data_IF_943352657863
#
_entry.id   IF_943352657863
#
_cell.length_a   1.000
_cell.length_b   1.000
_cell.length_c   1.000
_cell.angle_alpha   90.00
_cell.angle_beta   90.00
_cell.angle_gamma   90.00
#
_symmetry.space_group_name_H-M   'P 1'
#
loop_
_entity.id
_entity.type
_entity.pdbx_description
1 polymer ?
#
# COMPACT_ATOMS: atom_id res chain seq x y z
N UNK A 1 -24.07 60.23 15.05
CA UNK A 1 -23.94 61.85 15.27
C UNK A 1 -22.44 62.11 15.39
N UNK A 2 -21.83 62.00 14.39
CA UNK A 2 -21.31 63.23 13.67
C UNK A 2 -19.70 63.79 14.20
N UNK A 3 -19.09 64.53 13.93
CA UNK A 3 -19.54 65.07 11.95
C UNK A 3 -17.75 64.92 11.61
N UNK A 4 -18.03 64.48 9.90
CA UNK A 4 -16.44 64.77 9.10
C UNK A 4 -15.81 65.90 9.57
N UNK A 5 -14.17 66.20 9.74
CA UNK A 5 -13.41 66.90 8.62
C UNK A 5 -12.71 66.53 7.82
N UNK A 6 -13.10 66.91 6.80
CA UNK A 6 -12.73 67.03 5.45
C UNK A 6 -11.76 68.07 5.44
N UNK A 7 -10.39 68.15 4.94
CA UNK A 7 -9.62 69.55 4.41
C UNK A 7 -9.61 69.31 3.29
N UNK A 8 -9.82 70.72 2.39
CA UNK A 8 -10.17 70.84 1.17
C UNK A 8 -8.71 71.36 0.55
N UNK A 9 -8.63 70.68 -0.61
CA UNK A 9 -7.97 71.71 -1.28
C UNK A 9 -6.15 71.65 -1.61
N UNK A 10 -6.05 70.64 -2.81
CA UNK A 10 -5.01 71.03 -4.08
C UNK A 10 -5.37 70.00 -5.19
N UNK A 11 -6.03 70.44 -6.21
CA UNK A 11 -6.07 69.87 -7.79
C UNK A 11 -4.79 70.18 -8.05
N UNK A 12 -3.73 69.69 -8.38
CA UNK A 12 -3.32 69.84 -10.41
C UNK A 12 -2.30 68.58 -10.63
N UNK A 13 -2.31 68.32 -11.88
CA UNK A 13 -1.81 68.04 -12.53
C UNK A 13 -0.61 66.18 -12.24
N UNK A 14 -0.80 65.28 -13.06
CA UNK A 14 0.49 64.14 -12.93
C UNK A 14 -0.64 62.98 -13.37
N UNK A 15 -1.19 63.16 -14.74
CA UNK A 15 -1.54 62.30 -15.51
C UNK A 15 -0.27 61.91 -16.20
N UNK A 16 0.70 61.35 -15.67
CA UNK A 16 2.09 60.65 -16.01
C UNK A 16 1.30 59.50 -16.49
N UNK A 17 0.51 59.24 -17.96
CA UNK A 17 0.78 58.13 -19.01
C UNK A 17 1.74 57.14 -18.14
N UNK A 18 1.53 55.98 -17.90
CA UNK A 18 2.53 54.78 -18.05
C UNK A 18 3.19 54.48 -19.29
N UNK A 19 4.14 54.48 -20.10
CA UNK A 19 4.21 54.00 -20.92
C UNK A 19 4.24 52.68 -21.09
N UNK A 20 3.32 51.89 -21.94
CA UNK A 20 3.73 50.53 -22.29
C UNK A 20 5.14 49.80 -22.32
N UNK A 21 5.13 49.15 -21.42
CA UNK A 21 6.51 48.26 -21.20
C UNK A 21 6.14 47.35 -22.34
N UNK A 22 7.35 47.76 -23.37
CA UNK A 22 7.71 47.04 -23.68
C UNK A 22 8.67 46.56 -23.56
N UNK A 23 7.93 44.89 -23.35
CA UNK A 23 8.75 43.44 -23.06
C UNK A 23 9.94 43.34 -23.96
N UNK A 24 11.01 43.10 -23.66
CA UNK A 24 12.27 42.67 -24.34
C UNK A 24 11.93 41.91 -25.22
N UNK A 25 11.67 42.31 -26.76
CA UNK A 25 12.03 41.85 -28.06
C UNK A 25 13.27 40.38 -27.91
N UNK A 26 12.67 39.38 -27.72
CA UNK A 26 13.83 38.08 -28.25
C UNK A 26 14.64 38.22 -28.99
N UNK A 27 14.87 39.24 -29.17
CA UNK A 27 16.28 39.96 -30.21
C UNK A 27 17.67 38.88 -29.89
N UNK A 28 17.85 37.19 -30.84
CA UNK A 28 19.11 37.64 -29.78
C UNK A 28 19.16 35.66 -29.17
N UNK A 29 18.97 35.09 -29.77
CA UNK A 29 19.38 33.72 -29.31
C UNK A 29 20.35 33.43 -30.38
N UNK A 30 21.84 33.15 -30.08
CA UNK A 30 22.82 32.94 -30.97
C UNK A 30 22.24 31.71 -32.25
N UNK A 31 22.27 31.06 -33.14
CA UNK A 31 22.05 30.67 -34.46
C UNK A 31 22.08 28.92 -33.82
N UNK A 32 22.64 28.58 -32.57
CA UNK A 32 22.82 27.43 -31.94
C UNK A 32 22.38 27.16 -30.95
N UNK A 33 21.62 27.58 -30.59
CA UNK A 33 21.43 27.60 -28.76
C UNK A 33 19.79 27.60 -29.09
N UNK A 34 18.61 27.96 -29.65
CA UNK A 34 17.46 27.08 -30.17
C UNK A 34 17.58 25.97 -30.32
N UNK A 35 18.64 24.95 -30.91
CA UNK A 35 18.80 23.76 -31.09
C UNK A 35 18.92 23.11 -30.28
N UNK A 36 19.56 23.69 -29.01
CA UNK A 36 20.35 22.89 -27.87
C UNK A 36 19.28 22.87 -26.86
N UNK A 37 18.36 24.52 -27.06
CA UNK A 37 17.23 24.61 -25.90
C UNK A 37 16.22 23.36 -26.20
N UNK A 38 15.71 23.16 -27.94
CA UNK A 38 14.99 21.80 -28.28
C UNK A 38 15.52 20.68 -28.19
N UNK A 39 16.63 20.39 -28.30
CA UNK A 39 16.86 19.22 -27.94
C UNK A 39 17.05 18.70 -26.50
N UNK A 40 16.94 19.70 -25.63
CA UNK A 40 16.68 19.65 -24.12
C UNK A 40 15.20 19.90 -23.91
N UNK A 41 14.60 20.13 -24.07
CA UNK A 41 13.09 19.75 -24.24
C UNK A 41 13.04 18.52 -24.25
N UNK A 42 13.10 18.08 -25.84
CA UNK A 42 12.60 17.21 -26.23
C UNK A 42 13.48 15.69 -25.26
N UNK A 43 14.49 15.90 -24.95
CA UNK A 43 15.20 15.12 -23.67
C UNK A 43 14.45 14.65 -22.71
N UNK A 44 13.99 16.12 -22.00
CA UNK A 44 13.06 16.23 -20.69
C UNK A 44 11.68 15.41 -20.83
N UNK A 45 11.02 15.72 -22.46
CA UNK A 45 9.71 14.94 -22.61
C UNK A 45 9.98 13.79 -22.32
N UNK A 46 11.08 13.13 -23.34
CA UNK A 46 11.11 11.82 -23.23
C UNK A 46 11.39 11.10 -21.88
N UNK A 47 11.90 11.77 -20.78
CA UNK A 47 12.54 11.39 -19.59
C UNK A 47 10.76 11.04 -18.79
N UNK A 48 10.01 12.37 -19.03
CA UNK A 48 8.24 12.59 -18.66
C UNK A 48 7.62 11.24 -18.95
N UNK A 49 7.50 11.09 -20.82
CA UNK A 49 6.97 10.22 -20.64
C UNK A 49 7.48 8.86 -20.13
N UNK A 50 8.70 8.03 -19.66
CA UNK A 50 9.84 6.96 -19.24
C UNK A 50 8.49 7.17 -17.66
N UNK A 51 8.44 8.18 -17.14
CA UNK A 51 8.34 8.27 -15.65
C UNK A 51 6.26 8.01 -15.67
N UNK A 52 5.70 8.29 -16.55
CA UNK A 52 4.57 8.79 -16.41
C UNK A 52 4.61 6.89 -16.97
N UNK A 53 5.01 5.87 -17.74
CA UNK A 53 4.95 4.62 -18.21
C UNK A 53 5.33 3.56 -16.82
N UNK A 54 6.27 4.39 -16.28
CA UNK A 54 6.48 3.53 -14.72
C UNK A 54 5.50 3.73 -14.09
N UNK A 55 4.39 4.78 -13.63
CA UNK A 55 2.99 4.94 -13.09
C UNK A 55 2.44 4.09 -13.63
N UNK A 56 1.66 4.15 -14.69
CA UNK A 56 0.89 3.40 -15.05
C UNK A 56 1.32 1.49 -15.18
N UNK A 57 2.23 1.43 -15.26
CA UNK A 57 2.61 0.16 -14.55
C UNK A 57 2.65 -0.50 -13.41
N UNK A 58 3.00 0.18 -13.11
CA UNK A 58 2.61 0.15 -10.72
C UNK A 58 1.07 0.38 -10.60
N UNK A 59 0.25 1.23 -11.17
CA UNK A 59 -1.03 1.54 -11.30
C UNK A 59 -2.10 -0.31 -11.07
N UNK A 60 -1.04 -1.29 -12.23
CA UNK A 60 -1.84 -2.31 -12.54
C UNK A 60 -1.59 -3.33 -11.95
N UNK A 61 -0.66 -3.49 -10.85
CA UNK A 61 -0.08 -4.01 -9.79
C UNK A 61 -0.74 -3.93 -8.51
N UNK A 62 -0.78 -2.92 -7.89
CA UNK A 62 -1.42 -2.55 -7.09
C UNK A 62 -3.07 -2.42 -6.64
N UNK A 63 -3.39 -3.50 -6.06
CA UNK A 63 -4.77 -3.78 -5.41
C UNK A 63 -5.91 -2.11 -5.65
N UNK A 64 -6.85 -2.24 -6.48
CA UNK A 64 -7.80 -0.49 -6.02
C UNK A 64 -7.14 0.53 -7.23
N UNK A 65 -6.22 0.12 -7.55
CA UNK A 65 -5.69 1.30 -8.14
C UNK A 65 -6.49 1.53 -9.67
N UNK A 66 -6.95 0.08 -10.61
CA UNK A 66 -7.32 0.14 -11.81
C UNK A 66 -9.00 0.53 -11.74
N UNK A 67 -9.43 0.93 -10.97
CA UNK A 67 -11.02 0.68 -10.56
C UNK A 67 -11.79 1.46 -11.19
N UNK A 68 -11.09 2.89 -11.00
CA UNK A 68 -12.12 4.17 -11.72
C UNK A 68 -11.25 5.06 -12.22
N UNK A 69 -11.77 5.60 -13.48
CA UNK A 69 -11.50 6.96 -14.15
C UNK A 69 -11.88 7.98 -13.12
N UNK A 70 -12.45 8.04 -12.81
CA UNK A 70 -13.06 8.88 -11.21
C UNK A 70 -11.85 9.72 -10.87
N UNK A 71 -10.85 10.90 -11.21
CA UNK A 71 -10.66 11.56 -10.58
C UNK A 71 -9.34 11.57 -9.44
N UNK A 72 -9.33 10.66 -8.67
CA UNK A 72 -8.26 11.07 -7.44
C UNK A 72 -7.56 9.57 -7.69
N UNK A 73 -8.67 8.45 -8.40
CA UNK A 73 -7.86 6.92 -8.34
C UNK A 73 -6.44 6.93 -9.35
N UNK A 74 -6.96 7.56 -10.32
CA UNK A 74 -6.37 7.46 -11.63
C UNK A 74 -5.21 8.58 -11.38
N UNK A 75 -4.84 9.80 -10.00
CA UNK A 75 -4.03 10.50 -10.43
C UNK A 75 -2.51 9.91 -10.18
N UNK A 76 -1.22 10.94 -10.70
CA UNK A 76 -0.02 9.81 -10.01
C UNK A 76 0.19 9.86 -8.97
N UNK A 77 0.12 10.88 -7.88
CA UNK A 77 -0.15 10.78 -6.49
C UNK A 77 -1.01 9.63 -5.74
N UNK A 78 -2.47 9.42 -6.05
CA UNK A 78 -3.03 8.38 -5.54
C UNK A 78 -2.35 7.14 -6.13
N UNK A 79 -1.98 6.79 -7.14
CA UNK A 79 -1.06 5.59 -7.60
C UNK A 79 0.09 5.26 -6.74
N UNK A 80 0.91 6.39 -6.17
CA UNK A 80 2.20 6.10 -5.34
C UNK A 80 1.80 6.17 -4.01
N UNK A 81 0.78 6.85 -3.65
CA UNK A 81 0.16 6.72 -2.29
C UNK A 81 -0.51 5.51 -2.05
N UNK A 82 -0.86 4.68 -2.77
CA UNK A 82 -1.70 3.31 -2.47
C UNK A 82 -0.81 2.16 -2.68
N UNK A 83 0.24 2.91 -3.67
CA UNK A 83 2.06 1.96 -3.77
C UNK A 83 2.06 1.53 -2.68
N UNK A 84 2.44 2.76 -1.30
CA UNK A 84 3.21 2.99 -0.33
C UNK A 84 2.22 2.27 0.70
N UNK A 85 1.06 2.06 0.86
CA UNK A 85 0.38 1.52 1.69
C UNK A 85 0.20 0.20 1.66
N UNK A 86 0.07 -0.40 0.32
CA UNK A 86 0.18 -1.90 -0.32
C UNK A 86 1.42 -2.61 0.22
N UNK A 87 2.55 -1.66 -0.34
CA UNK A 87 4.00 -2.72 0.28
C UNK A 87 4.00 -2.36 1.89
N UNK A 88 3.73 -2.08 2.68
CA UNK A 88 3.16 -1.63 4.16
C UNK A 88 2.73 -3.05 4.41
N UNK A 89 1.21 -2.85 3.90
CA UNK A 89 0.64 -3.81 3.74
C UNK A 89 0.92 -5.28 3.75
N UNK A 90 1.91 -5.54 2.31
CA UNK A 90 2.17 -6.69 2.19
C UNK A 90 3.68 -7.45 3.11
N UNK A 91 4.54 -6.46 3.13
CA UNK A 91 5.13 -6.47 5.01
C UNK A 91 4.70 -7.13 6.09
N UNK A 92 3.53 -6.25 6.11
CA UNK A 92 3.30 -7.06 8.05
C UNK A 92 2.22 -7.98 7.64
N UNK A 93 1.52 -8.47 6.44
CA UNK A 93 1.07 -9.71 6.09
C UNK A 93 1.81 -11.07 5.54
N UNK A 94 3.14 -10.60 4.98
CA UNK A 94 4.24 -11.67 5.24
C UNK A 94 4.69 -12.10 6.72
N UNK A 95 5.05 -10.95 7.19
CA UNK A 95 5.62 -11.24 8.90
C UNK A 95 4.26 -12.14 9.15
N UNK A 96 2.81 -11.84 9.64
CA UNK A 96 1.57 -12.51 10.17
C UNK A 96 1.59 -13.79 9.74
N UNK A 97 2.24 -14.09 8.42
CA UNK A 97 2.08 -15.26 7.38
C UNK A 97 2.92 -16.30 8.12
N UNK A 98 4.15 -15.62 8.42
CA UNK A 98 5.36 -16.37 8.76
C UNK A 98 5.20 -17.09 10.28
N UNK A 99 4.45 -15.61 11.13
CA UNK A 99 4.26 -16.05 12.32
C UNK A 99 3.08 -17.49 12.77
N UNK A 100 2.00 -17.34 11.42
CA UNK A 100 0.96 -18.30 11.49
C UNK A 100 1.34 -19.25 11.19
N UNK A 101 2.42 -19.92 10.25
CA UNK A 101 3.44 -20.80 9.28
C UNK A 101 4.05 -21.38 10.64
N UNK A 102 4.82 -20.63 11.53
CA UNK A 102 5.74 -21.52 12.49
C UNK A 102 4.80 -21.99 13.63
N UNK A 103 3.33 -21.57 13.78
CA UNK A 103 2.34 -21.86 14.49
C UNK A 103 1.95 -23.20 14.15
N UNK A 104 1.02 -22.84 12.88
CA UNK A 104 0.90 -24.61 11.74
C UNK A 104 2.14 -25.61 12.48
N UNK A 105 3.10 -25.57 12.16
CA UNK A 105 4.22 -26.59 12.08
C UNK A 105 4.23 -27.03 13.81
N UNK A 106 4.22 -25.93 15.14
CA UNK A 106 4.43 -26.60 15.83
C UNK A 106 3.08 -27.15 16.31
N UNK A 107 1.88 -26.93 15.91
CA UNK A 107 0.45 -27.63 16.26
C UNK A 107 0.53 -29.13 15.95
N UNK A 108 1.44 -29.68 14.04
CA UNK A 108 1.39 -30.69 13.75
C UNK A 108 2.03 -31.34 14.50
N UNK A 109 3.68 -30.90 15.15
CA UNK A 109 4.25 -31.68 15.62
C UNK A 109 3.60 -32.00 17.21
N UNK A 110 2.99 -31.48 17.86
CA UNK A 110 1.84 -31.55 19.10
C UNK A 110 0.70 -33.00 18.63
N UNK A 111 0.04 -32.36 16.92
CA UNK A 111 -0.92 -33.25 17.13
C UNK A 111 -0.50 -34.64 16.97
N UNK A 112 0.52 -35.00 16.09
CA UNK A 112 1.57 -36.57 15.37
C UNK A 112 1.93 -36.71 16.97
N UNK A 113 2.47 -36.14 17.92
CA UNK A 113 2.82 -36.46 19.63
C UNK A 113 1.55 -37.03 20.34
N UNK A 114 0.46 -36.73 20.19
CA UNK A 114 -0.67 -36.83 20.54
C UNK A 114 -1.41 -38.09 20.13
N UNK A 115 -1.27 -38.11 18.87
CA UNK A 115 -1.68 -39.53 18.07
C UNK A 115 -0.94 -40.70 18.46
N UNK A 116 -0.20 -40.38 18.70
CA UNK A 116 1.49 -41.45 19.39
C UNK A 116 0.90 -42.02 20.55
N UNK A 117 0.30 -41.05 21.70
CA UNK A 117 0.21 -41.65 22.78
C UNK A 117 -0.98 -41.79 22.56
N UNK A 118 -2.24 -41.66 22.02
CA UNK A 118 -3.01 -42.52 21.95
C UNK A 118 -3.12 -43.89 21.63
N UNK A 119 -2.34 -43.97 20.63
CA UNK A 119 -1.81 -44.89 20.15
C UNK A 119 -0.94 -46.28 21.35
N UNK A 120 -0.01 -45.79 21.91
CA UNK A 120 0.15 -46.07 23.22
C UNK A 120 -0.53 -46.91 24.16
N UNK A 121 -1.62 -45.60 24.75
CA UNK A 121 -2.68 -46.07 25.60
C UNK A 121 -3.78 -46.96 24.96
N UNK A 122 -3.94 -46.84 23.78
CA UNK A 122 -5.05 -48.25 23.14
C UNK A 122 -3.82 -49.68 23.48
N UNK A 123 -3.17 -49.60 23.10
CA UNK A 123 -2.53 -50.87 22.96
C UNK A 123 -2.19 -51.07 24.84
N UNK A 124 -1.63 -50.67 25.37
CA UNK A 124 -1.75 -50.94 26.96
C UNK A 124 -3.19 -51.34 27.65
N UNK A 125 -4.44 -50.34 26.73
CA UNK A 125 -6.01 -50.50 27.41
C UNK A 125 -6.01 -52.20 27.09
N UNK A 126 -5.64 -52.62 25.88
CA UNK A 126 -5.75 -53.84 25.20
C UNK A 126 -5.24 -55.23 25.53
N UNK A 127 -3.81 -54.64 25.78
CA UNK A 127 -2.73 -56.00 26.90
C UNK A 127 -3.57 -55.78 28.18
N UNK A 128 -4.11 -54.92 28.97
CA UNK A 128 -4.64 -54.82 30.01
C UNK A 128 -6.00 -55.44 30.21
N UNK A 129 -7.03 -55.38 29.40
CA UNK A 129 -8.31 -56.17 28.89
C UNK A 129 -8.08 -57.51 28.56
N UNK A 130 -6.75 -58.03 28.12
CA UNK A 130 -6.71 -59.53 27.19
C UNK A 130 -6.28 -60.11 28.92
N UNK A 131 -5.37 -59.32 29.44
CA UNK A 131 -5.16 -59.99 31.34
C UNK A 131 -6.37 -60.32 32.17
N UNK A 132 -7.01 -59.09 32.04
CA UNK A 132 -8.56 -59.01 32.69
C UNK A 132 -9.29 -60.85 32.23
N UNK A 133 -9.39 -60.37 30.87
CA UNK A 133 -10.11 -62.11 30.48
C UNK A 133 -9.19 -63.27 30.71
N UNK A 134 -7.93 -63.10 31.16
CA UNK A 134 -7.39 -64.50 31.02
C UNK A 134 -7.71 -64.90 32.57
N UNK A 135 -7.76 -64.20 33.40
CA UNK A 135 -7.89 -64.05 34.82
C UNK A 135 -9.41 -64.36 35.13
N UNK A 136 -10.56 -64.21 34.66
CA UNK A 136 -12.09 -64.36 34.73
C UNK A 136 -12.48 -63.13 35.56
N UNK A 137 -11.60 -61.56 34.94
CA UNK A 137 -11.71 -60.99 35.77
C UNK A 137 -12.55 -59.70 35.19
N UNK A 138 -14.75 -59.98 35.41
CA UNK A 138 -15.37 -59.41 34.29
C UNK A 138 -15.17 -57.82 34.23
N UNK A 139 -15.37 -57.11 33.28
CA UNK A 139 -15.24 -55.71 33.48
C UNK A 139 -16.94 -55.42 33.13
N UNK A 140 -16.97 -55.10 34.57
CA UNK A 140 -18.07 -53.89 34.95
C UNK A 140 -18.32 -52.36 34.32
N UNK A 141 -18.98 -52.67 33.48
CA UNK A 141 -18.61 -51.31 32.85
C UNK A 141 -18.90 -50.40 31.40
N UNK A 142 -20.06 -50.86 30.81
CA UNK A 142 -20.15 -50.60 29.40
C UNK A 142 -21.25 -49.72 29.93
N UNK A 143 -21.36 -48.51 30.20
CA UNK A 143 -22.81 -47.97 30.72
C UNK A 143 -22.20 -46.50 29.64
N UNK A 144 -22.98 -46.29 28.82
CA UNK A 144 -22.67 -45.13 27.56
C UNK A 144 -22.02 -44.28 27.08
N UNK A 145 -21.99 -44.16 25.77
CA UNK A 145 -21.74 -43.32 24.98
C UNK A 145 -22.33 -43.32 23.44
N UNK A 146 -23.98 -43.03 23.56
CA UNK A 146 -24.13 -42.61 22.71
C UNK A 146 -23.66 -41.20 22.15
#
# INVERSE_FOLDING_TARGET
MDVALAQPGCLIAGLTTVPADEGPRLQGLAPGEGEVHAHQRALERRRRDKINNWIVQLSKIIPDCNADNSKTGASKGGILSKACDYIRELRQTNQRMQETFKEAERLQMDNELLRQQIEELKNENAVLRAQLQQHNLEMVGESTRQ
#
